data_IF_829658377490
#
_entry.id   IF_829658377490
#
_cell.length_a   1.000
_cell.length_b   1.000
_cell.length_c   1.000
_cell.angle_alpha   90.00
_cell.angle_beta   90.00
_cell.angle_gamma   90.00
#
_symmetry.space_group_name_H-M   'P 1'
#
loop_
_entity.id
_entity.type
_entity.pdbx_description
1 polymer ?
#
# COMPACT_ATOMS: atom_id res chain seq x y z
N UNK A 1 5.16 9.50 22.73
CA UNK A 1 5.00 9.34 21.91
C UNK A 1 5.71 10.31 20.85
N UNK A 2 6.24 9.55 19.80
CA UNK A 2 7.05 10.05 18.90
C UNK A 2 6.62 11.44 18.02
N UNK A 3 6.85 12.27 17.84
CA UNK A 3 6.41 13.65 17.35
C UNK A 3 5.97 13.75 15.67
N UNK A 4 7.03 12.61 15.29
CA UNK A 4 6.87 13.00 13.75
C UNK A 4 7.28 10.88 13.55
N UNK A 5 6.12 10.35 13.63
CA UNK A 5 6.58 8.42 13.10
C UNK A 5 6.71 8.47 11.53
N UNK A 6 7.87 7.63 11.51
CA UNK A 6 8.80 7.43 10.16
C UNK A 6 7.61 6.09 9.29
N UNK A 7 6.98 6.84 8.67
CA UNK A 7 5.62 5.89 7.78
C UNK A 7 6.53 5.55 6.35
N UNK A 8 6.45 3.98 5.90
CA UNK A 8 6.94 3.49 4.95
C UNK A 8 6.12 3.02 4.13
N UNK A 9 5.57 3.69 2.47
CA UNK A 9 4.03 3.27 1.75
C UNK A 9 5.25 2.70 0.96
N UNK A 10 5.08 0.93 0.73
CA UNK A 10 5.54 0.13 0.07
C UNK A 10 4.27 -0.76 -0.66
N UNK A 11 5.26 -0.38 -2.20
CA UNK A 11 3.94 -0.87 -3.20
C UNK A 11 3.99 -1.15 -4.78
N UNK A 12 3.40 -1.90 -4.79
CA UNK A 12 3.46 -2.17 -6.62
C UNK A 12 1.77 -1.63 -6.96
N UNK A 13 2.16 -1.29 -7.87
CA UNK A 13 0.96 -0.42 -9.18
C UNK A 13 1.54 -0.64 -10.69
N UNK A 14 0.64 -1.66 -11.59
CA UNK A 14 1.04 -1.61 -12.87
C UNK A 14 0.58 -0.21 -14.28
N UNK A 15 -0.62 0.14 -13.37
CA UNK A 15 -1.48 1.28 -14.49
C UNK A 15 -1.41 2.74 -13.57
N UNK A 16 -1.13 2.60 -12.38
CA UNK A 16 -0.98 3.69 -11.74
C UNK A 16 -1.82 3.93 -10.43
N UNK A 17 -3.03 3.11 -10.81
CA UNK A 17 -3.94 3.50 -9.71
C UNK A 17 -3.83 3.13 -8.24
N UNK A 18 -3.24 2.23 -7.55
CA UNK A 18 -2.18 1.66 -6.63
C UNK A 18 -1.41 2.67 -5.68
N UNK A 19 -0.82 3.59 -7.29
CA UNK A 19 0.25 4.92 -6.68
C UNK A 19 -0.72 5.90 -6.53
N UNK A 20 -1.57 6.53 -7.11
CA UNK A 20 -2.66 7.23 -6.59
C UNK A 20 -3.32 7.17 -4.86
N UNK A 21 -3.86 5.87 -4.76
CA UNK A 21 -4.30 5.71 -3.66
C UNK A 21 -3.08 5.96 -2.24
N UNK A 22 -1.95 5.49 -2.70
CA UNK A 22 -0.64 5.63 -2.07
C UNK A 22 -0.24 7.26 -1.65
N UNK A 23 -0.65 7.84 -2.68
CA UNK A 23 -0.57 9.46 -2.82
C UNK A 23 -1.61 9.96 -1.68
N UNK A 24 -2.95 9.40 -1.86
CA UNK A 24 -3.76 9.95 -0.84
C UNK A 24 -3.61 9.59 0.67
N UNK A 25 -3.26 8.44 0.77
CA UNK A 25 -2.75 7.92 1.80
C UNK A 25 -1.30 8.62 3.17
N UNK A 26 -0.40 9.11 1.87
CA UNK A 26 0.82 9.70 2.54
C UNK A 26 -0.14 11.20 2.53
N UNK A 27 -0.73 11.78 1.74
CA UNK A 27 -1.26 13.46 2.18
C UNK A 27 -1.75 13.41 3.68
N UNK A 28 -2.62 12.21 3.95
CA UNK A 28 -3.41 11.80 5.31
C UNK A 28 -2.29 11.90 6.68
N UNK A 29 -1.53 11.11 6.36
CA UNK A 29 -0.62 10.86 7.17
C UNK A 29 0.39 11.91 7.17
N UNK A 30 0.58 12.84 6.62
CA UNK A 30 1.67 13.74 6.59
C UNK A 30 1.10 15.17 7.16
N UNK A 31 -0.31 15.07 7.04
CA UNK A 31 -1.16 16.22 8.26
C UNK A 31 -1.30 16.04 9.50
N UNK A 32 -1.09 14.68 9.47
CA UNK A 32 -1.07 14.33 11.02
C UNK A 32 -0.04 14.34 11.73
N UNK A 33 1.16 14.84 11.01
CA UNK A 33 2.97 14.68 11.56
C UNK A 33 3.60 13.17 11.17
N UNK A 34 3.20 12.77 9.97
CA UNK A 34 4.20 11.56 9.48
C UNK A 34 5.21 12.10 8.69
N UNK A 35 6.13 11.41 8.96
CA UNK A 35 7.05 11.37 7.64
C UNK A 35 7.33 10.51 6.82
N UNK A 36 6.55 10.58 5.76
CA UNK A 36 6.68 9.66 4.38
C UNK A 36 7.37 9.58 3.52
N UNK A 37 7.96 8.27 3.43
CA UNK A 37 8.57 7.36 1.89
C UNK A 37 8.06 6.24 1.80
N UNK A 38 7.96 6.52 -0.07
CA UNK A 38 7.53 5.40 -0.90
C UNK A 38 8.33 5.33 -1.39
N UNK A 39 8.66 3.30 -1.75
CA UNK A 39 9.14 2.02 -1.97
C UNK A 39 8.68 1.82 -3.21
N UNK A 40 8.47 1.78 -4.26
CA UNK A 40 7.55 1.10 -5.25
C UNK A 40 8.46 -0.51 -6.22
N UNK A 41 7.65 -1.45 -5.61
CA UNK A 41 8.28 -2.75 -5.77
C UNK A 41 8.65 -2.84 -8.02
N UNK A 42 9.40 -3.13 -8.63
CA UNK A 42 9.69 -3.57 -9.42
C UNK A 42 8.47 -4.17 -10.18
N UNK A 43 8.14 -3.85 -11.44
CA UNK A 43 7.26 -4.88 -12.35
C UNK A 43 8.33 -6.29 -13.26
N UNK A 44 7.98 -7.21 -13.29
CA UNK A 44 8.43 -8.52 -13.63
C UNK A 44 8.13 -8.46 -14.94
N UNK A 45 7.20 -7.44 -15.65
CA UNK A 45 6.50 -7.76 -16.76
C UNK A 45 8.02 -7.27 -17.59
N UNK A 46 8.18 -8.11 -18.79
CA UNK A 46 9.46 -7.36 -19.75
C UNK A 46 8.82 -6.09 -20.47
N UNK A 47 10.00 -5.26 -20.79
CA UNK A 47 9.69 -3.90 -21.46
C UNK A 47 8.74 -4.17 -22.64
N UNK A 48 9.05 -5.08 -23.71
CA UNK A 48 8.69 -5.05 -24.92
C UNK A 48 7.52 -5.76 -24.57
N UNK A 49 6.54 -5.84 -23.69
CA UNK A 49 5.26 -5.86 -23.27
C UNK A 49 4.84 -4.90 -22.98
N UNK A 50 5.17 -3.89 -22.54
CA UNK A 50 4.64 -2.58 -22.45
C UNK A 50 4.46 -1.81 -23.57
N UNK A 51 5.97 -1.83 -23.66
CA UNK A 51 5.85 -1.30 -25.55
C UNK A 51 4.91 -1.32 -26.57
N UNK A 52 4.05 -2.38 -26.54
CA UNK A 52 2.77 -2.85 -26.96
C UNK A 52 1.75 -1.64 -27.13
N UNK A 53 1.91 -1.05 -26.15
CA UNK A 53 1.03 -0.15 -25.68
C UNK A 53 1.12 1.32 -25.30
N UNK A 54 1.26 1.75 -26.09
CA UNK A 54 2.12 3.45 -26.00
C UNK A 54 1.50 4.29 -24.33
N UNK A 55 0.19 4.25 -24.22
CA UNK A 55 -0.62 4.84 -22.85
C UNK A 55 0.18 3.97 -21.13
N UNK A 56 0.00 2.52 -22.21
CA UNK A 56 1.09 1.88 -20.40
C UNK A 56 2.60 2.15 -20.62
N UNK A 57 3.21 2.67 -21.71
CA UNK A 57 4.39 2.76 -22.07
C UNK A 57 4.81 4.41 -20.89
N UNK A 58 3.94 5.22 -21.42
CA UNK A 58 3.77 6.62 -20.93
C UNK A 58 3.56 6.22 -19.55
N UNK A 59 2.52 5.71 -18.89
CA UNK A 59 2.62 5.19 -17.89
C UNK A 59 3.57 4.82 -17.04
N UNK A 60 3.91 4.27 -17.49
CA UNK A 60 5.46 3.34 -17.26
C UNK A 60 6.58 4.67 -16.75
N UNK A 61 6.63 5.42 -18.09
CA UNK A 61 7.53 6.33 -17.56
C UNK A 61 7.28 7.13 -16.33
N UNK A 62 6.19 7.64 -16.52
CA UNK A 62 5.63 9.01 -15.21
C UNK A 62 5.89 8.39 -14.00
N UNK A 63 5.37 7.14 -14.09
CA UNK A 63 6.31 6.41 -12.67
C UNK A 63 7.26 6.34 -12.02
N UNK A 64 8.00 6.00 -12.88
CA UNK A 64 9.55 5.34 -13.10
C UNK A 64 10.21 6.66 -12.52
N UNK A 65 9.90 7.92 -13.47
CA UNK A 65 10.05 9.55 -12.83
C UNK A 65 9.84 9.87 -11.64
N UNK A 66 8.62 9.31 -11.42
CA UNK A 66 8.18 9.88 -10.20
C UNK A 66 8.19 9.11 -8.77
N UNK A 67 8.34 8.05 -9.10
CA UNK A 67 8.24 7.01 -8.05
C UNK A 67 9.48 5.39 -8.76
N UNK A 68 10.77 5.77 -8.37
CA UNK A 68 11.71 4.80 -8.98
C UNK A 68 11.82 3.64 -8.42
N UNK A 69 11.61 2.57 -9.48
CA UNK A 69 11.41 1.06 -8.55
C UNK A 69 12.59 1.11 -7.76
N UNK A 70 12.30 0.27 -6.42
CA UNK A 70 13.03 -0.41 -6.07
C UNK A 70 13.33 -2.21 -5.88
N UNK A 71 14.00 -2.92 -5.55
CA UNK A 71 14.43 -3.86 -5.76
C UNK A 71 13.85 -4.91 -3.94
N UNK A 72 13.81 -5.67 -4.21
CA UNK A 72 13.01 -6.57 -2.62
C UNK A 72 14.02 -6.54 -1.41
N UNK A 73 14.99 -6.51 -1.63
CA UNK A 73 16.42 -6.30 -0.99
C UNK A 73 16.31 -4.84 -0.09
N UNK A 74 16.18 -3.81 -1.35
CA UNK A 74 16.67 -2.65 -0.36
C UNK A 74 14.83 -2.44 0.08
N UNK A 75 13.77 -3.03 -0.48
CA UNK A 75 13.10 -2.60 0.28
C UNK A 75 13.06 -3.19 1.71
N UNK A 76 13.45 -4.48 2.17
CA UNK A 76 13.30 -5.37 2.98
C UNK A 76 14.05 -4.45 3.94
N UNK A 77 15.27 -3.91 3.43
CA UNK A 77 16.43 -3.25 4.56
C UNK A 77 15.54 -1.88 4.93
N UNK A 78 14.66 -1.60 4.36
CA UNK A 78 14.23 0.07 4.66
C UNK A 78 13.22 -0.78 5.82
N UNK A 79 12.61 -1.65 5.75
CA UNK A 79 10.89 -1.68 6.81
C UNK A 79 11.46 -1.91 8.26
N UNK A 80 12.91 -1.83 8.77
CA UNK A 80 13.01 -1.90 10.28
C UNK A 80 13.32 -0.09 10.52
N UNK A 81 13.30 0.15 9.56
CA UNK A 81 13.31 1.99 9.66
C UNK A 81 12.30 2.54 10.10
N UNK A 82 11.09 2.04 9.84
CA UNK A 82 9.89 2.73 9.77
C UNK A 82 8.83 2.65 11.02
N UNK A 83 8.33 3.31 11.73
CA UNK A 83 7.51 2.99 12.83
C UNK A 83 6.02 2.28 12.35
N UNK A 84 5.71 2.75 10.96
CA UNK A 84 4.13 2.07 10.37
C UNK A 84 4.95 1.57 9.29
N UNK A 85 4.30 0.86 8.52
CA UNK A 85 4.23 0.02 6.83
C UNK A 85 3.09 0.22 6.46
N UNK A 86 2.93 0.81 5.17
CA UNK A 86 1.65 0.51 4.52
C UNK A 86 1.66 -0.54 3.19
N UNK A 87 1.08 -1.19 3.02
CA UNK A 87 1.41 -2.36 2.09
C UNK A 87 0.32 -2.05 1.08
N UNK A 88 0.27 -1.75 -0.90
CA UNK A 88 -0.25 -1.18 -1.81
C UNK A 88 -0.11 -2.08 -2.40
N UNK A 89 -1.18 -3.20 -3.28
CA UNK A 89 -1.40 -3.81 -4.09
C UNK A 89 -2.61 -3.79 -4.79
N UNK A 90 -2.64 -4.13 -6.45
CA UNK A 90 -3.43 -4.47 -7.24
C UNK A 90 -3.79 -5.83 -6.76
N UNK A 91 -5.53 -6.18 -6.76
CA UNK A 91 -6.10 -7.45 -6.60
C UNK A 91 -5.49 -8.41 -8.18
N UNK A 92 -5.04 -9.53 -7.77
CA UNK A 92 -4.53 -10.32 -8.81
C UNK A 92 -5.52 -11.91 -8.50
N UNK A 93 -6.61 -12.08 -9.28
CA UNK A 93 -7.46 -13.27 -8.82
C UNK A 93 -7.50 -13.10 -7.26
N UNK A 94 -8.07 -11.95 -6.55
CA UNK A 94 -8.46 -12.47 -4.94
C UNK A 94 -7.27 -12.43 -4.11
N UNK A 95 -5.75 -12.17 -4.91
CA UNK A 95 -4.65 -11.75 -4.05
C UNK A 95 -3.64 -11.02 -4.07
N UNK A 96 -2.72 -10.85 -3.00
CA UNK A 96 -1.74 -9.96 -3.84
C UNK A 96 -1.06 -9.83 -4.84
N UNK A 97 -0.48 -9.07 -5.75
CA UNK A 97 0.16 -9.32 -6.96
C UNK A 97 1.87 -9.84 -6.64
N UNK A 98 2.05 -10.91 -7.32
CA UNK A 98 3.17 -11.98 -6.85
C UNK A 98 4.20 -11.36 -6.50
N UNK A 99 4.89 -10.03 -7.34
CA UNK A 99 5.62 -9.19 -6.88
C UNK A 99 5.94 -8.55 -5.39
N UNK A 100 4.35 -8.10 -4.49
CA UNK A 100 4.89 -8.05 -3.49
C UNK A 100 4.65 -9.60 -2.85
N UNK A 101 4.10 -10.17 -3.06
CA UNK A 101 4.37 -11.55 -2.31
C UNK A 101 5.89 -12.15 -2.09
N UNK A 102 6.73 -11.94 -3.41
CA UNK A 102 7.77 -12.41 -3.95
C UNK A 102 8.84 -11.27 -2.57
N UNK A 103 8.38 -10.40 -2.59
CA UNK A 103 9.55 -9.46 -1.46
C UNK A 103 9.06 -10.25 0.47
N UNK A 104 7.39 -10.59 0.22
CA UNK A 104 7.65 -11.09 1.76
C UNK A 104 8.70 -12.64 1.63
N UNK A 105 8.26 -13.32 0.87
CA UNK A 105 9.30 -14.26 0.24
C UNK A 105 10.52 -14.33 1.07
N UNK A 106 10.89 -13.15 0.68
CA UNK A 106 12.48 -12.84 0.77
C UNK A 106 12.65 -12.40 2.06
N UNK A 107 11.70 -11.85 2.71
CA UNK A 107 11.83 -11.55 4.21
C UNK A 107 12.03 -12.01 5.31
N UNK A 108 12.22 -13.58 4.90
CA UNK A 108 12.58 -14.73 5.97
C UNK A 108 13.39 -13.61 7.00
N UNK A 109 14.43 -13.29 7.21
CA UNK A 109 15.65 -12.88 7.97
C UNK A 109 14.76 -12.05 8.80
N UNK A 110 13.86 -10.83 8.46
CA UNK A 110 13.19 -9.65 9.33
C UNK A 110 12.31 -11.02 10.47
N UNK A 111 11.56 -11.78 9.51
CA UNK A 111 10.38 -12.86 10.67
C UNK A 111 11.78 -13.22 11.64
N UNK A 112 12.94 -13.81 11.24
CA UNK A 112 13.57 -14.76 12.07
C UNK A 112 14.26 -13.98 13.30
N UNK A 113 14.44 -12.71 12.77
CA UNK A 113 15.45 -11.62 13.87
C UNK A 113 13.76 -10.73 14.55
N UNK A 114 12.80 -10.72 14.36
CA UNK A 114 11.76 -10.29 15.07
C UNK A 114 11.74 -8.80 14.92
N UNK A 115 12.07 -8.20 13.78
CA UNK A 115 12.88 -6.50 13.27
C UNK A 115 11.20 -6.02 13.04
N UNK A 116 10.19 -6.46 12.81
CA UNK A 116 8.68 -6.03 12.33
C UNK A 116 7.62 -6.07 13.68
N UNK A 117 7.86 -6.71 14.73
CA UNK A 117 7.46 -7.24 16.04
C UNK A 117 6.82 -5.32 16.63
N UNK A 118 5.82 -5.59 16.86
CA UNK A 118 5.21 -4.14 17.36
C UNK A 118 4.88 -3.27 16.40
N UNK A 119 5.42 -3.12 15.19
CA UNK A 119 5.77 -2.03 13.91
C UNK A 119 3.74 -1.72 13.51
N UNK A 120 3.23 -0.45 13.67
CA UNK A 120 1.69 -0.39 13.08
C UNK A 120 1.99 -0.87 10.94
N UNK A 121 1.07 -1.59 11.28
CA UNK A 121 0.92 -2.10 9.30
C UNK A 121 -0.62 -1.59 8.92
N UNK A 122 -0.68 -1.52 7.72
CA UNK A 122 -1.86 -0.88 7.07
C UNK A 122 -1.45 -1.81 5.82
N UNK A 123 -3.03 -1.92 5.32
CA UNK A 123 -2.94 -2.17 3.54
C UNK A 123 -3.73 -1.63 2.88
N UNK A 124 -3.99 -1.48 1.56
CA UNK A 124 -4.55 -0.72 0.70
C UNK A 124 -4.64 -1.86 -0.93
N UNK A 125 -5.88 -1.57 -1.32
CA UNK A 125 -5.92 -2.37 -2.53
C UNK A 125 -6.58 -1.92 -3.85
N UNK A 126 -6.45 -2.50 -4.81
CA UNK A 126 -7.73 -2.05 -6.03
C UNK A 126 -8.09 -2.78 -6.55
N UNK A 127 -9.29 -2.83 -7.67
CA UNK A 127 -9.70 -3.83 -8.51
C UNK A 127 -10.66 -3.02 -10.12
N UNK A 128 -10.84 -3.84 -10.77
CA UNK A 128 -11.46 -3.65 -11.67
C UNK A 128 -13.04 -3.86 -11.66
N UNK A 129 -13.51 -4.80 -10.79
CA UNK A 129 -15.10 -4.65 -10.68
C UNK A 129 -14.89 -5.11 -9.33
N UNK A 130 -16.91 -4.37 -8.76
CA UNK A 130 -17.12 -3.98 -7.59
C UNK A 130 -17.12 -5.58 -6.61
N UNK A 131 -17.28 -6.64 -7.01
CA UNK A 131 -16.81 -7.83 -6.87
C UNK A 131 -15.54 -8.43 -7.07
N UNK A 132 -14.25 -7.49 -7.20
CA UNK A 132 -13.14 -8.28 -7.74
C UNK A 132 -11.99 -8.84 -6.76
N UNK A 133 -12.77 -9.33 -5.64
CA UNK A 133 -11.77 -9.58 -4.27
C UNK A 133 -10.54 -8.89 -3.43
N UNK A 134 -11.29 -7.65 -3.87
CA UNK A 134 -10.71 -6.19 -2.75
C UNK A 134 -10.34 -6.74 -1.36
N UNK A 135 -11.44 -7.42 -0.17
CA UNK A 135 -11.14 -7.73 1.09
C UNK A 135 -10.34 -9.19 1.08
N UNK A 136 -10.35 -9.93 0.10
CA UNK A 136 -9.60 -11.00 0.04
C UNK A 136 -8.32 -10.94 0.03
N UNK A 137 -7.84 -9.60 -1.30
CA UNK A 137 -6.46 -8.96 -1.31
C UNK A 137 -6.08 -8.44 -0.05
N UNK A 138 -6.58 -7.63 0.78
CA UNK A 138 -6.20 -7.17 1.93
C UNK A 138 -5.90 -7.89 2.95
N UNK A 139 -6.43 -9.08 2.88
CA UNK A 139 -6.45 -9.84 3.88
C UNK A 139 -5.26 -11.01 3.90
N UNK A 140 -5.21 -11.35 2.01
CA UNK A 140 -3.54 -11.98 2.18
C UNK A 140 -2.51 -11.19 2.11
N UNK A 141 -2.72 -9.55 2.44
CA UNK A 141 -1.42 -8.85 2.45
C UNK A 141 -1.32 -8.73 4.18
N UNK A 142 -2.12 -8.97 4.76
CA UNK A 142 -2.28 -8.74 5.94
C UNK A 142 -1.43 -10.39 7.06
N UNK A 143 -1.75 -11.39 6.21
CA UNK A 143 -1.09 -12.32 6.80
C UNK A 143 0.58 -12.53 7.16
N UNK A 144 1.06 -12.31 6.21
CA UNK A 144 2.23 -12.27 5.90
C UNK A 144 2.82 -11.10 7.43
N UNK A 145 1.87 -9.94 7.17
CA UNK A 145 2.27 -8.86 8.37
C UNK A 145 2.02 -9.44 9.80
N UNK A 146 0.92 -10.36 10.38
CA UNK A 146 0.77 -11.09 11.46
C UNK A 146 1.78 -12.03 11.89
N UNK A 147 2.60 -12.86 10.40
CA UNK A 147 3.21 -13.70 11.31
C UNK A 147 4.27 -12.68 11.41
N UNK A 148 5.03 -11.58 11.08
CA UNK A 148 5.55 -10.72 11.52
C UNK A 148 5.48 -9.87 12.47
N UNK A 149 4.79 -10.68 13.43
CA UNK A 149 4.14 -9.39 14.66
C UNK A 149 3.80 -8.18 14.68
N UNK A 150 3.44 -7.57 12.99
CA UNK A 150 2.64 -6.42 13.41
C UNK A 150 1.29 -6.14 14.31
N UNK A 151 1.08 -4.71 14.33
CA UNK A 151 -0.12 -4.36 14.60
C UNK A 151 -0.87 -4.12 13.92
N UNK A 152 -2.05 -4.66 13.41
CA UNK A 152 -2.53 -4.03 11.97
C UNK A 152 -3.89 -3.44 12.33
N UNK A 153 -3.69 -1.73 11.81
CA UNK A 153 -5.00 -1.06 11.50
C UNK A 153 -5.32 -1.22 10.02
N UNK A 154 -6.93 -0.95 10.27
CA UNK A 154 -7.62 -1.04 9.13
C UNK A 154 -8.31 0.86 9.31
N UNK A 155 -9.19 1.11 8.04
CA UNK A 155 -9.76 2.08 8.24
C UNK A 155 -10.90 2.44 9.56
N UNK A 156 -11.47 3.46 9.88
CA UNK A 156 -12.32 3.28 11.00
C UNK A 156 -13.82 3.91 10.59
N UNK A 157 -14.56 3.56 10.82
CA UNK A 157 -16.12 3.88 10.72
C UNK A 157 -16.68 5.33 10.87
N UNK A 158 -16.31 6.10 11.63
CA UNK A 158 -16.12 7.49 11.78
C UNK A 158 -15.77 8.47 10.91
N UNK A 159 -15.36 7.75 9.74
CA UNK A 159 -14.98 8.36 8.38
C UNK A 159 -16.03 7.71 7.63
N UNK A 160 -16.98 9.24 7.62
CA UNK A 160 -18.61 8.50 6.69
C UNK A 160 -18.88 7.83 5.90
N UNK A 161 -17.52 8.38 4.57
CA UNK A 161 -17.50 7.71 3.17
C UNK A 161 -17.11 6.18 3.22
N UNK A 162 -16.50 5.54 4.34
CA UNK A 162 -16.59 4.42 4.94
C UNK A 162 -17.76 3.45 4.43
N UNK A 163 -18.42 3.91 4.25
CA UNK A 163 -19.69 3.59 4.48
C UNK A 163 -20.58 3.23 2.86
N UNK A 164 -19.51 3.99 2.03
CA UNK A 164 -20.17 4.32 0.61
C UNK A 164 -18.76 3.26 -0.29
N UNK A 165 -17.12 3.40 0.24
CA UNK A 165 -16.22 2.95 0.09
C UNK A 165 -16.25 1.85 0.10
N UNK A 166 -16.48 1.14 1.27
CA UNK A 166 -17.16 -0.21 1.37
C UNK A 166 -16.09 -0.79 2.24
N UNK A 167 -14.85 -0.76 2.09
CA UNK A 167 -13.92 -1.82 2.86
C UNK A 167 -13.28 -1.62 4.38
N UNK A 168 -13.43 -2.29 5.42
CA UNK A 168 -12.77 -1.88 6.93
C UNK A 168 -11.49 -2.53 6.87
N UNK A 169 -11.64 -3.25 5.91
CA UNK A 169 -9.51 -3.88 5.91
C UNK A 169 -8.90 -3.32 5.12
N UNK A 170 -9.25 -2.15 4.52
CA UNK A 170 -7.92 -0.85 3.83
C UNK A 170 -8.52 -0.54 3.31
N UNK A 171 -8.02 0.96 3.02
CA UNK A 171 -8.55 1.54 1.64
C UNK A 171 -8.74 0.74 0.37
N UNK A 172 -9.52 0.58 -0.02
CA UNK A 172 -9.98 0.29 -2.11
C UNK A 172 -10.80 0.88 -2.83
N UNK A 173 -10.28 0.70 -4.50
CA UNK A 173 -10.84 1.55 -4.87
C UNK A 173 -11.16 0.43 -6.13
N UNK A 174 -11.94 1.17 -6.93
CA UNK A 174 -12.84 0.07 -8.15
C UNK A 174 -12.46 1.42 -9.36
N UNK A 175 -11.62 0.97 -10.30
CA UNK A 175 -11.27 1.47 -11.41
C UNK A 175 -11.76 0.24 -12.75
N UNK A 176 -12.69 0.56 -13.06
CA UNK A 176 -12.99 -0.11 -14.38
C UNK A 176 -12.27 -0.07 -15.06
N UNK A 177 -12.46 -1.28 -16.61
CA UNK A 177 -11.68 -1.19 -17.34
C UNK A 177 -12.06 -0.10 -18.97
N UNK A 178 -12.73 0.89 -18.41
CA UNK A 178 -13.08 1.92 -19.12
C UNK A 178 -13.30 3.59 -18.39
N UNK A 179 -12.48 3.05 -17.32
CA UNK A 179 -12.20 4.22 -16.55
C UNK A 179 -10.73 4.25 -15.91
N UNK A 180 -10.40 5.39 -15.84
CA UNK A 180 -8.86 6.09 -15.43
C UNK A 180 -8.92 6.51 -14.03
N UNK A 181 -10.21 6.85 -13.70
CA UNK A 181 -10.32 7.56 -12.40
C UNK A 181 -10.98 6.66 -11.33
N UNK A 182 -10.45 7.06 -10.08
CA UNK A 182 -10.79 6.76 -8.76
C UNK A 182 -11.87 7.75 -8.33
N UNK A 183 -12.72 7.56 -7.68
CA UNK A 183 -13.85 7.87 -7.05
C UNK A 183 -13.07 8.64 -5.76
N UNK A 184 -13.50 10.01 -5.54
CA UNK A 184 -13.47 10.71 -4.43
C UNK A 184 -13.72 10.27 -3.22
N UNK A 185 -14.49 9.46 -2.87
CA UNK A 185 -15.05 8.88 -1.78
C UNK A 185 -14.03 7.47 -1.37
N UNK A 186 -13.48 7.38 -2.38
CA UNK A 186 -11.86 6.35 -2.12
C UNK A 186 -11.00 7.14 -1.42
N UNK A 187 -10.84 8.21 -2.36
CA UNK A 187 -9.65 8.66 -1.96
C UNK A 187 -9.79 9.53 -0.40
N UNK A 188 -10.62 10.26 0.10
CA UNK A 188 -11.39 10.17 1.38
C UNK A 188 -10.80 9.94 2.14
N UNK A 189 -11.25 8.38 2.23
CA UNK A 189 -11.05 6.55 2.92
C UNK A 189 -9.79 6.74 3.03
N UNK A 190 -8.97 6.73 1.87
CA UNK A 190 -7.50 6.62 1.95
C UNK A 190 -6.85 7.58 2.96
N UNK A 191 -7.17 9.04 2.58
CA UNK A 191 -6.72 9.93 3.29
C UNK A 191 -6.95 9.99 4.96
N UNK A 192 -8.39 9.73 5.65
CA UNK A 192 -8.57 9.20 6.71
C UNK A 192 -7.98 8.04 7.49
N UNK A 193 -7.06 6.96 6.40
CA UNK A 193 -6.78 5.81 6.67
C UNK A 193 -5.19 6.18 7.03
N UNK A 194 -4.68 7.20 5.91
CA UNK A 194 -3.39 7.64 6.43
C UNK A 194 -3.06 8.41 7.72
N UNK A 195 -3.87 9.67 7.94
CA UNK A 195 -3.83 10.29 9.10
C UNK A 195 -4.19 9.06 10.33
N UNK A 196 -4.66 8.13 10.46
CA UNK A 196 -5.24 7.17 11.80
C UNK A 196 -3.30 6.25 11.55
N UNK A 197 -3.27 5.95 10.56
CA UNK A 197 -1.89 5.41 10.43
C UNK A 197 -0.74 6.03 11.36
N UNK A 198 -0.46 7.43 10.88
CA UNK A 198 0.21 8.00 11.79
C UNK A 198 -0.19 8.74 12.86
N UNK A 199 -1.05 8.98 13.49
CA UNK A 199 -1.61 9.19 14.97
C UNK A 199 -1.43 7.52 16.01
N UNK A 200 -1.54 6.46 15.24
CA UNK A 200 -1.40 4.61 15.84
C UNK A 200 0.27 4.86 16.19
N UNK A 201 0.76 5.36 14.73
CA UNK A 201 2.38 4.74 14.60
C UNK A 201 3.10 5.78 15.80
N UNK A 202 2.69 7.07 15.90
CA UNK A 202 2.68 8.10 17.43
C UNK A 202 3.30 7.56 18.42
N UNK A 203 1.84 6.84 18.57
CA UNK A 203 1.33 6.54 20.18
C UNK A 203 2.26 4.98 20.32
N UNK A 204 2.55 4.31 19.28
CA UNK A 204 3.03 3.05 19.73
C UNK A 204 4.89 2.72 19.47
N UNK A 205 5.15 4.09 19.19
CA UNK A 205 6.83 4.23 18.74
C UNK A 205 7.30 4.75 20.41
N UNK A 206 8.39 3.91 20.65
CA UNK A 206 9.16 4.57 21.64
C UNK A 206 10.13 6.12 21.65
#
# INVERSE_FOLDING_TARGET
MKNNPEILIVFYTRRGNTAKMAEAIAEGAKESGGNVKFLRIADDIPMKIIEKDENWLQIHHDLEKKYPTSDEFSIINEMPTADAIVFGSPTRFGNMAHEMKKMWDLSTELWFTGKLIGKVGGVFTGASSVHGGQEVTALSMMMPMLHQGMVIVGPSYDTKELHESGSPYGPSTIVGPNSDQIKEVDLVVARAFGSKIAKVAAKLAD
#
